data_IF_192738393435
#
_entry.id   IF_192738393435
#
_cell.length_a   1.000
_cell.length_b   1.000
_cell.length_c   1.000
_cell.angle_alpha   90.00
_cell.angle_beta   90.00
_cell.angle_gamma   90.00
#
_symmetry.space_group_name_H-M   'P 1'
#
loop_
_entity.id
_entity.type
_entity.pdbx_description
1 polymer ?
#
# COMPACT_ATOMS: atom_id res chain seq x y z
N UNK A 1 -3.05 33.51 -8.89
CA UNK A 1 -1.74 32.35 -9.56
C UNK A 1 -2.03 31.36 -10.06
N UNK A 2 -2.48 30.89 -11.57
CA UNK A 2 -2.62 29.85 -11.46
C UNK A 2 -1.50 28.57 -11.46
N UNK A 3 -1.62 27.58 -10.02
CA UNK A 3 -0.99 26.81 -10.11
C UNK A 3 -0.90 25.93 -11.17
N UNK A 4 0.52 25.72 -11.64
CA UNK A 4 0.30 24.08 -13.13
C UNK A 4 -0.17 23.28 -12.18
N UNK A 5 -1.37 22.63 -12.65
CA UNK A 5 -2.29 21.56 -12.46
C UNK A 5 -1.89 19.97 -12.18
N UNK A 6 -0.69 19.80 -12.98
CA UNK A 6 0.28 18.44 -12.78
C UNK A 6 1.97 18.79 -13.04
N UNK A 7 2.55 19.14 -11.73
CA UNK A 7 4.09 19.14 -11.71
C UNK A 7 4.53 17.86 -11.76
N UNK A 8 6.22 17.93 -11.93
CA UNK A 8 6.67 16.54 -12.53
C UNK A 8 7.01 15.36 -11.08
N UNK A 9 6.99 16.17 -10.03
CA UNK A 9 6.81 15.33 -8.87
C UNK A 9 5.33 14.79 -8.40
N UNK A 10 4.62 15.50 -8.79
CA UNK A 10 2.91 14.45 -8.70
C UNK A 10 3.14 13.27 -9.39
N UNK A 11 3.84 13.76 -11.00
CA UNK A 11 3.53 12.51 -11.47
C UNK A 11 4.46 11.11 -11.40
N UNK A 12 5.44 11.67 -10.45
CA UNK A 12 6.52 10.52 -9.86
C UNK A 12 5.96 10.09 -8.77
N UNK A 13 4.90 10.55 -7.64
CA UNK A 13 4.57 10.04 -6.80
C UNK A 13 2.85 9.22 -7.34
N UNK A 14 2.16 9.98 -8.41
CA UNK A 14 1.13 8.87 -9.08
C UNK A 14 1.49 7.52 -9.35
N UNK A 15 2.71 7.70 -9.91
CA UNK A 15 3.13 6.22 -10.37
C UNK A 15 3.82 5.62 -9.47
N UNK A 16 4.44 5.79 -8.37
CA UNK A 16 4.69 5.23 -6.78
C UNK A 16 3.61 4.55 -6.59
N UNK A 17 2.71 5.09 -6.35
CA UNK A 17 1.20 5.14 -5.86
C UNK A 17 0.87 4.10 -6.67
N UNK A 18 0.53 4.00 -8.17
CA UNK A 18 0.05 3.12 -9.18
C UNK A 18 1.01 1.70 -9.16
N UNK A 19 2.32 1.49 -8.89
CA UNK A 19 3.06 0.36 -8.96
C UNK A 19 2.72 -0.10 -7.68
N UNK A 20 2.24 0.39 -6.50
CA UNK A 20 1.84 -0.35 -4.90
C UNK A 20 0.83 -1.18 -5.43
N UNK A 21 0.16 -0.22 -5.90
CA UNK A 21 -1.50 -0.69 -5.87
C UNK A 21 -1.71 -2.33 -6.99
N UNK A 22 -1.12 -1.96 -7.56
CA UNK A 22 -0.94 -2.50 -8.98
C UNK A 22 -0.33 -4.13 -8.62
N UNK A 23 1.05 -3.87 -7.87
CA UNK A 23 1.47 -5.06 -7.21
C UNK A 23 0.74 -5.91 -6.17
N UNK A 24 0.24 -5.80 -5.00
CA UNK A 24 0.25 -6.49 -4.17
C UNK A 24 -1.79 -6.74 -4.26
N UNK A 25 -2.35 -5.49 -4.95
CA UNK A 25 -3.70 -5.84 -5.73
C UNK A 25 -4.05 -6.63 -6.37
N UNK A 26 -3.19 -6.89 -7.62
CA UNK A 26 -3.46 -7.67 -8.31
C UNK A 26 -3.07 -9.10 -7.88
N UNK A 27 -2.12 -9.31 -7.16
CA UNK A 27 -1.67 -10.67 -6.54
C UNK A 27 -2.70 -11.45 -5.87
N UNK A 28 -3.49 -10.66 -4.94
CA UNK A 28 -4.52 -11.01 -4.19
C UNK A 28 -5.50 -11.25 -4.44
N UNK A 29 -6.21 -10.63 -6.39
CA UNK A 29 -7.60 -10.44 -6.38
C UNK A 29 -7.79 -12.42 -6.65
N UNK A 30 -7.19 -12.76 -7.67
CA UNK A 30 -7.74 -14.46 -8.12
C UNK A 30 -7.93 -15.12 -6.64
N UNK A 31 -7.17 -14.69 -5.73
CA UNK A 31 -7.39 -15.74 -4.94
C UNK A 31 -8.93 -15.12 -3.63
N UNK A 32 -8.66 -14.06 -3.94
CA UNK A 32 -9.80 -13.38 -3.32
C UNK A 32 -10.97 -13.86 -4.03
N UNK A 33 -11.09 -14.22 -5.51
CA UNK A 33 -12.43 -13.93 -6.25
C UNK A 33 -12.67 -15.32 -6.45
N UNK A 34 -11.57 -16.56 -6.31
CA UNK A 34 -11.82 -17.77 -5.67
C UNK A 34 -13.01 -18.10 -4.98
N UNK A 35 -12.53 -17.04 -3.84
CA UNK A 35 -13.54 -17.81 -2.58
C UNK A 35 -14.66 -17.42 -2.07
N UNK A 36 -14.31 -15.88 -2.93
CA UNK A 36 -15.82 -14.76 -2.43
C UNK A 36 -16.87 -15.42 -4.18
N UNK A 37 -16.30 -15.22 -4.80
CA UNK A 37 -17.56 -15.53 -5.88
C UNK A 37 -17.24 -14.30 -7.28
N UNK A 38 -17.83 -14.07 -8.08
CA UNK A 38 -17.67 -12.79 -8.61
C UNK A 38 -18.53 -11.71 -8.68
N UNK A 39 -19.38 -11.80 -8.08
CA UNK A 39 -20.84 -10.80 -7.70
C UNK A 39 -20.20 -10.05 -6.09
N UNK A 40 -19.85 -11.39 -5.29
CA UNK A 40 -19.58 -10.83 -4.07
C UNK A 40 -18.25 -9.80 -4.11
N UNK A 41 -17.56 -10.80 -4.41
CA UNK A 41 -15.87 -9.76 -4.76
C UNK A 41 -16.00 -8.58 -5.46
N UNK A 42 -16.70 -8.14 -6.50
CA UNK A 42 -16.73 -7.13 -7.35
C UNK A 42 -17.55 -6.08 -6.21
N UNK A 43 -18.73 -6.14 -5.84
CA UNK A 43 -19.51 -5.54 -4.85
C UNK A 43 -18.48 -4.73 -3.60
N UNK A 44 -17.99 -5.89 -3.27
CA UNK A 44 -16.75 -5.92 -1.99
C UNK A 44 -15.63 -4.69 -2.09
N UNK A 45 -15.14 -4.70 -3.97
CA UNK A 45 -14.06 -3.95 -4.34
C UNK A 45 -14.47 -2.84 -4.51
N UNK A 46 -15.73 -2.50 -5.14
CA UNK A 46 -16.04 -1.05 -5.43
C UNK A 46 -16.22 -0.58 -4.38
N UNK A 47 -17.17 -1.30 -3.11
CA UNK A 47 -17.21 -1.02 -1.79
C UNK A 47 -16.02 -0.17 -1.44
N UNK A 48 -14.95 -0.84 -1.24
CA UNK A 48 -13.76 -0.70 -0.34
C UNK A 48 -13.27 0.71 -1.33
N UNK A 49 -12.77 0.73 -2.18
CA UNK A 49 -12.34 1.51 -3.10
C UNK A 49 -12.90 2.40 -2.75
N UNK A 50 -14.41 2.76 -2.98
CA UNK A 50 -14.92 3.99 -2.45
C UNK A 50 -14.45 4.72 -1.20
N UNK A 51 -14.98 3.71 -0.04
CA UNK A 51 -14.23 4.19 1.05
C UNK A 51 -13.00 4.86 1.44
N UNK A 52 -11.84 4.14 0.43
CA UNK A 52 -10.61 4.69 -0.03
C UNK A 52 -10.46 5.69 -0.52
N UNK A 53 -10.87 6.03 -1.61
CA UNK A 53 -11.03 7.20 -2.41
C UNK A 53 -11.50 8.53 -1.11
N UNK A 54 -12.95 8.16 -0.68
CA UNK A 54 -13.18 9.04 0.26
C UNK A 54 -12.57 9.39 1.58
N UNK A 55 -11.81 8.74 2.16
CA UNK A 55 -10.93 8.30 3.27
C UNK A 55 -9.57 9.54 2.65
N UNK A 56 -8.75 8.93 1.43
CA UNK A 56 -8.06 9.85 1.14
C UNK A 56 -8.46 11.58 0.79
N UNK A 57 -9.69 11.50 -0.08
CA UNK A 57 -10.01 12.96 -0.15
C UNK A 57 -10.19 13.93 1.00
N UNK A 58 -10.68 13.14 2.01
CA UNK A 58 -11.08 13.73 3.65
C UNK A 58 -9.35 13.95 4.15
N UNK A 59 -8.55 13.16 4.32
CA UNK A 59 -7.35 13.57 4.47
C UNK A 59 -6.60 14.65 3.34
N UNK A 60 -6.53 14.73 2.25
CA UNK A 60 -6.19 15.92 1.83
C UNK A 60 -7.01 17.31 2.03
N UNK A 61 -7.88 17.21 2.19
CA UNK A 61 -8.51 18.48 2.88
C UNK A 61 -7.93 18.83 4.41
N UNK A 62 -7.45 17.79 5.02
CA UNK A 62 -6.99 18.36 6.20
C UNK A 62 -5.92 18.61 5.97
N UNK A 63 -4.75 17.98 5.42
CA UNK A 63 -3.69 18.82 4.77
C UNK A 63 -3.59 20.16 4.34
N UNK A 64 -4.31 20.57 3.62
CA UNK A 64 -4.85 21.86 3.35
C UNK A 64 -4.58 22.87 4.19
N UNK A 65 -5.56 22.10 5.10
CA UNK A 65 -5.64 23.67 6.85
C UNK A 65 -4.64 23.39 7.46
N UNK A 66 -3.78 22.19 7.76
CA UNK A 66 -2.84 21.66 8.60
C UNK A 66 -1.68 23.20 8.38
N UNK A 67 -1.20 23.57 9.87
CA UNK A 67 -0.05 24.34 9.57
C UNK A 67 0.92 23.50 9.04
N UNK A 68 2.34 24.47 8.65
CA UNK A 68 3.53 24.32 7.96
C UNK A 68 4.43 23.20 8.51
N UNK A 69 4.04 22.98 9.97
CA UNK A 69 5.01 22.21 11.00
C UNK A 69 4.52 20.56 10.53
N UNK A 70 2.92 20.29 10.23
CA UNK A 70 2.99 18.71 10.25
C UNK A 70 3.68 17.94 8.88
N UNK A 71 4.46 17.52 8.36
CA UNK A 71 4.56 17.05 7.34
C UNK A 71 4.49 15.84 7.62
N UNK A 72 4.39 14.89 8.04
CA UNK A 72 4.02 13.92 8.24
C UNK A 72 2.44 13.19 8.74
N UNK A 73 1.88 11.92 8.30
CA UNK A 73 0.56 11.50 8.43
C UNK A 73 0.17 11.56 9.59
N UNK A 74 1.03 11.20 10.37
CA UNK A 74 1.42 10.67 12.44
C UNK A 74 1.40 11.98 12.87
N UNK A 75 1.90 13.31 12.42
CA UNK A 75 1.51 15.19 12.65
C UNK A 75 0.31 15.32 12.54
N UNK A 76 -0.31 15.18 11.61
CA UNK A 76 -1.73 14.84 11.09
C UNK A 76 -2.92 14.62 12.15
N UNK A 77 -2.35 13.59 12.54
CA UNK A 77 -2.84 12.87 13.86
C UNK A 77 -2.95 13.19 15.11
N UNK A 78 -1.70 13.85 15.49
CA UNK A 78 -1.19 14.51 16.58
C UNK A 78 -2.18 16.23 16.61
N UNK A 79 -1.80 16.46 15.44
CA UNK A 79 -2.46 17.67 15.38
C UNK A 79 -4.35 17.82 15.25
N UNK A 80 -5.08 16.63 15.02
CA UNK A 80 -6.49 16.77 14.82
C UNK A 80 -6.77 16.09 16.24
N UNK A 81 -6.42 14.88 16.80
CA UNK A 81 -6.40 14.13 17.72
C UNK A 81 -5.89 14.13 18.93
N UNK A 82 -4.68 14.83 19.23
CA UNK A 82 -3.90 15.00 20.00
C UNK A 82 -2.71 13.76 20.37
N UNK A 83 -2.32 13.71 21.09
CA UNK A 83 -1.15 12.65 21.57
C UNK A 83 -1.54 10.83 20.81
N UNK A 84 -2.80 10.67 21.57
CA UNK A 84 -3.64 9.04 21.11
C UNK A 84 -3.54 9.10 19.81
N UNK A 85 -3.75 10.38 18.76
CA UNK A 85 -4.34 10.35 17.65
C UNK A 85 -2.77 9.81 16.46
N UNK A 86 -1.79 10.71 17.19
CA UNK A 86 -0.42 10.55 16.55
C UNK A 86 0.26 8.99 16.72
N UNK A 87 -0.08 8.41 17.84
CA UNK A 87 0.20 7.14 18.22
C UNK A 87 -0.44 6.43 17.41
N UNK A 88 -1.46 6.27 17.25
CA UNK A 88 -2.59 5.41 16.28
C UNK A 88 -2.34 5.19 15.05
N UNK A 89 -2.14 6.36 14.40
CA UNK A 89 -1.34 6.46 12.87
C UNK A 89 -0.66 5.86 12.84
N UNK A 90 0.51 6.27 13.77
CA UNK A 90 2.15 5.76 13.40
C UNK A 90 1.90 4.10 13.90
N UNK A 91 1.20 3.54 14.65
CA UNK A 91 1.38 2.35 14.53
C UNK A 91 0.08 1.45 13.84
N UNK A 92 -0.65 1.88 13.11
CA UNK A 92 -1.08 1.35 11.39
C UNK A 92 -0.32 1.24 10.68
N UNK A 93 1.04 3.03 10.73
CA UNK A 93 1.16 2.95 9.29
C UNK A 93 2.84 1.80 9.43
N UNK A 94 3.23 1.28 10.98
CA UNK A 94 4.07 0.51 10.78
C UNK A 94 3.83 -0.91 10.58
N UNK A 95 2.60 -1.41 10.73
CA UNK A 95 2.17 -2.58 10.84
C UNK A 95 1.85 -2.84 9.00
N UNK A 96 1.35 -1.47 8.22
CA UNK A 96 1.21 -1.50 6.84
C UNK A 96 2.84 -1.68 6.03
N UNK A 97 3.59 -1.22 6.71
CA UNK A 97 5.11 -1.03 6.08
C UNK A 97 5.60 -2.56 6.23
N UNK A 98 5.42 -3.59 7.50
CA UNK A 98 5.72 -4.44 7.81
C UNK A 98 4.99 -5.32 6.91
N UNK A 99 3.92 -5.42 6.77
CA UNK A 99 2.81 -6.51 6.26
C UNK A 99 3.22 -6.72 4.81
N UNK A 100 3.23 -5.56 3.90
CA UNK A 100 3.71 -5.14 2.43
C UNK A 100 4.36 -6.25 2.44
N UNK A 101 5.86 -5.43 3.00
CA UNK A 101 6.75 -7.10 1.99
C UNK A 101 6.71 -8.48 2.63
N UNK A 102 5.72 -8.61 3.54
CA UNK A 102 5.53 -9.77 4.06
C UNK A 102 4.51 -11.11 2.83
N UNK A 103 3.34 -10.05 2.74
CA UNK A 103 2.25 -10.23 2.10
C UNK A 103 3.32 -10.26 0.38
N UNK A 104 4.35 -9.82 -0.39
CA UNK A 104 4.82 -9.60 -1.18
C UNK A 104 5.73 -11.33 -1.71
N UNK A 105 6.56 -11.51 -0.67
CA UNK A 105 7.21 -12.34 -0.39
C UNK A 105 6.15 -13.80 -0.36
N UNK A 106 5.32 -13.74 0.49
CA UNK A 106 4.47 -14.81 0.63
C UNK A 106 3.84 -15.21 -0.61
N UNK A 107 2.99 -14.18 -1.25
CA UNK A 107 2.25 -14.55 -2.54
C UNK A 107 2.82 -14.31 -3.82
N UNK A 108 4.13 -13.80 -3.83
CA UNK A 108 4.98 -14.09 -4.90
C UNK A 108 5.81 -15.19 -4.90
N UNK A 109 5.68 -16.18 -3.84
CA UNK A 109 6.64 -17.10 -3.65
C UNK A 109 5.88 -18.70 -3.93
N UNK A 110 4.34 -18.53 -3.50
CA UNK A 110 3.27 -19.47 -3.97
C UNK A 110 3.16 -19.20 -5.63
N UNK A 111 3.47 -18.18 -6.52
CA UNK A 111 3.08 -17.85 -7.68
C UNK A 111 4.14 -18.51 -8.32
N UNK A 112 5.61 -18.65 -7.80
CA UNK A 112 6.78 -19.25 -8.69
C UNK A 112 6.41 -19.88 -8.01
N UNK A 113 6.12 -20.97 -7.25
CA UNK A 113 6.10 -22.35 -7.74
C UNK A 113 5.18 -22.82 -8.16
N UNK A 114 4.07 -22.53 -8.35
CA UNK A 114 2.94 -22.83 -8.86
C UNK A 114 3.57 -22.42 -10.63
N UNK A 115 4.47 -21.47 -11.19
CA UNK A 115 4.73 -21.35 -12.41
C UNK A 115 6.19 -21.92 -12.57
N UNK A 116 6.78 -22.37 -12.12
CA UNK A 116 8.10 -23.20 -12.04
C UNK A 116 8.34 -25.03 -11.52
N UNK A 117 6.74 -25.89 -11.28
CA UNK A 117 6.59 -26.59 -10.45
C UNK A 117 7.87 -27.83 -10.27
N UNK A 118 8.87 -27.88 -11.33
CA UNK A 118 10.32 -28.19 -10.78
C UNK A 118 11.47 -28.05 -9.89
N UNK A 119 11.42 -26.77 -10.12
CA UNK A 119 12.66 -26.17 -10.20
C UNK A 119 13.31 -26.23 -8.56
N UNK A 120 12.53 -25.51 -7.38
CA UNK A 120 12.78 -25.56 -5.91
C UNK A 120 11.77 -25.39 -4.85
N UNK A 121 12.02 -25.59 -3.87
CA UNK A 121 10.94 -25.56 -2.85
C UNK A 121 10.80 -23.84 -2.46
N UNK A 122 9.28 -24.11 -2.12
CA UNK A 122 8.46 -22.05 -1.67
C UNK A 122 9.33 -21.84 -0.44
N UNK A 123 10.30 -22.31 -0.07
CA UNK A 123 11.53 -21.89 1.21
C UNK A 123 12.53 -21.20 0.32
N UNK A 124 13.08 -21.58 -0.36
CA UNK A 124 14.40 -21.14 -1.18
C UNK A 124 13.77 -19.70 -2.43
N UNK A 125 12.64 -19.75 -2.90
CA UNK A 125 11.93 -19.12 -3.86
C UNK A 125 11.63 -17.69 -2.75
N UNK A 126 11.04 -18.13 -1.35
CA UNK A 126 11.18 -16.67 -0.64
C UNK A 126 12.45 -16.32 -0.22
N UNK A 127 13.21 -16.92 0.03
CA UNK A 127 14.46 -16.44 0.33
C UNK A 127 15.08 -15.77 -1.00
N UNK A 128 15.23 -15.90 -1.72
CA UNK A 128 15.63 -15.55 -3.46
C UNK A 128 14.85 -14.42 -3.74
N UNK A 129 13.62 -14.21 -3.17
CA UNK A 129 12.72 -12.52 -3.46
C UNK A 129 12.80 -12.23 -2.10
N UNK A 130 13.15 -12.52 -0.91
CA UNK A 130 13.61 -11.67 0.13
C UNK A 130 15.01 -10.95 -0.18
N UNK A 131 15.73 -11.35 -0.88
CA UNK A 131 17.23 -11.06 -0.87
C UNK A 131 16.80 -9.60 -2.35
N UNK A 132 16.06 -9.86 -3.10
CA UNK A 132 15.96 -9.02 -4.01
C UNK A 132 14.86 -7.91 -3.80
N UNK A 133 13.86 -8.01 -2.63
CA UNK A 133 13.46 -7.33 -2.01
C UNK A 133 14.02 -6.04 -1.20
N UNK A 134 15.54 -6.63 -0.06
CA UNK A 134 16.05 -5.82 0.66
C UNK A 134 16.10 -4.23 0.30
N UNK A 135 16.66 -4.09 -1.44
CA UNK A 135 17.00 -2.84 -1.85
C UNK A 135 16.23 -1.87 -1.78
N UNK A 136 14.88 -2.29 -1.86
CA UNK A 136 13.89 -1.66 -1.99
C UNK A 136 13.27 -1.46 -0.58
N UNK A 137 13.58 -2.28 0.43
CA UNK A 137 13.41 -2.02 1.87
C UNK A 137 14.39 -0.90 2.90
N UNK A 138 15.70 -0.56 1.97
CA UNK A 138 16.44 0.29 2.14
C UNK A 138 16.13 1.62 2.32
N UNK A 139 15.60 1.88 0.84
CA UNK A 139 14.87 3.23 0.35
C UNK A 139 14.39 3.76 1.59
N UNK A 140 14.63 4.89 2.33
CA UNK A 140 14.17 5.83 2.91
C UNK A 140 12.56 6.52 2.50
N UNK A 141 11.96 6.18 3.19
CA UNK A 141 10.37 7.01 2.63
C UNK A 141 10.19 8.57 3.43
#
# INVERSE_FOLDING_TARGET
MTKPFFTVEDTKMGFSLFCVVCGIGTLSMPGNYARAGYAWATIALVFMASINVYASVCISKVMIVAPKECHTLGDIGGWVFGTPGRVAINISHMLVCVMAPIMFLVLGGSILTTLFPDSFADTTWIILMGVMLLPVCLVPT
#
